data_IF_177805693970
#
_entry.id   IF_177805693970
#
_cell.length_a   1.000
_cell.length_b   1.000
_cell.length_c   1.000
_cell.angle_alpha   90.00
_cell.angle_beta   90.00
_cell.angle_gamma   90.00
#
_symmetry.space_group_name_H-M   'P 1'
#
loop_
_entity.id
_entity.type
_entity.pdbx_description
1 polymer ?
#
# COMPACT_ATOMS: atom_id res chain seq x y z
N UNK A 1 -3.78 3.48 30.66
CA UNK A 1 -4.32 4.26 30.06
C UNK A 1 -4.51 3.47 28.39
N UNK A 2 -5.33 2.68 28.44
CA UNK A 2 -5.58 2.19 26.83
C UNK A 2 -6.32 3.10 25.61
N UNK A 3 -5.29 3.72 25.01
CA UNK A 3 -5.87 4.10 23.83
C UNK A 3 -6.82 3.21 23.14
N UNK A 4 -7.85 3.70 23.62
CA UNK A 4 -9.25 2.73 22.23
C UNK A 4 -8.73 3.92 20.98
N UNK A 5 -9.13 3.55 19.92
CA UNK A 5 -8.82 4.63 18.71
C UNK A 5 -10.30 4.53 18.19
N UNK A 6 -10.25 6.23 18.58
CA UNK A 6 -11.79 7.15 18.25
C UNK A 6 -12.77 6.41 17.57
N UNK A 7 -13.81 6.28 17.62
CA UNK A 7 -14.62 5.79 16.64
C UNK A 7 -15.34 7.02 15.66
N UNK A 8 -14.60 8.13 15.45
CA UNK A 8 -15.19 8.80 14.40
C UNK A 8 -14.16 9.11 12.66
N UNK A 9 -12.86 8.11 12.59
CA UNK A 9 -12.33 7.39 11.40
C UNK A 9 -13.06 6.56 10.81
N UNK A 10 -14.35 5.75 10.89
CA UNK A 10 -15.21 4.87 10.40
C UNK A 10 -15.49 5.24 8.79
N UNK A 11 -15.79 6.52 8.99
CA UNK A 11 -16.97 6.94 8.29
C UNK A 11 -16.58 7.25 6.69
N UNK A 12 -16.01 6.83 5.83
CA UNK A 12 -15.69 7.03 4.67
C UNK A 12 -15.39 5.75 3.51
N UNK A 13 -15.44 4.46 4.72
CA UNK A 13 -14.67 2.99 3.85
C UNK A 13 -16.18 2.87 3.22
N UNK A 14 -16.27 2.92 1.44
CA UNK A 14 -16.98 2.91 0.62
C UNK A 14 -16.73 1.00 -0.15
N UNK A 15 -17.87 0.24 0.04
CA UNK A 15 -17.57 -1.47 -0.15
C UNK A 15 -18.66 -1.47 -1.36
N UNK A 16 -17.56 -1.95 -2.29
CA UNK A 16 -18.80 -2.71 -3.64
C UNK A 16 -18.28 -3.60 -3.67
N UNK A 17 -19.95 -4.42 -4.25
CA UNK A 17 -19.55 -5.86 -4.86
C UNK A 17 -19.39 -5.78 -5.99
N UNK A 18 -18.80 -6.85 -6.98
CA UNK A 18 -19.33 -6.78 -8.27
C UNK A 18 -20.15 -8.03 -8.39
N UNK A 19 -21.13 -7.64 -9.29
CA UNK A 19 -22.53 -8.23 -9.85
C UNK A 19 -21.96 -9.11 -11.60
N UNK A 20 -21.07 -10.18 -11.43
CA UNK A 20 -21.18 -10.68 -12.68
C UNK A 20 -22.21 -11.03 -13.71
N UNK A 21 -23.13 -10.49 -13.90
CA UNK A 21 -24.01 -10.70 -14.80
C UNK A 21 -24.45 -9.44 -15.31
N UNK A 22 -24.53 -8.14 -14.13
CA UNK A 22 -24.92 -6.58 -14.74
C UNK A 22 -23.21 -6.29 -14.90
N UNK A 23 -21.84 -7.06 -14.62
CA UNK A 23 -20.60 -6.43 -15.15
C UNK A 23 -20.76 -5.31 -14.85
N UNK A 24 -21.23 -4.92 -12.96
CA UNK A 24 -21.01 -3.56 -12.65
C UNK A 24 -20.85 -4.13 -11.07
N UNK A 25 -20.36 -3.29 -10.14
CA UNK A 25 -20.16 -2.65 -8.67
C UNK A 25 -21.87 -2.11 -8.31
N UNK A 26 -22.12 -2.93 -7.16
CA UNK A 26 -23.26 -2.64 -6.38
C UNK A 26 -22.54 -1.97 -5.45
N UNK A 27 -23.55 -1.09 -4.57
CA UNK A 27 -22.80 -0.48 -3.29
C UNK A 27 -23.35 -2.06 -2.24
N UNK A 28 -22.12 -1.56 -0.85
CA UNK A 28 -22.88 -2.51 0.50
C UNK A 28 -23.31 -1.63 0.86
N UNK A 29 -23.94 -1.40 2.04
CA UNK A 29 -24.61 -0.80 2.61
C UNK A 29 -23.63 -1.59 4.20
N UNK A 30 -22.56 -0.98 4.73
CA UNK A 30 -22.11 -1.73 5.89
C UNK A 30 -22.64 -1.56 7.20
N UNK A 31 -23.12 -1.84 8.16
CA UNK A 31 -23.63 -1.93 9.30
C UNK A 31 -22.28 -1.05 9.83
N UNK A 32 -22.06 -0.59 11.22
CA UNK A 32 -21.37 0.13 11.73
C UNK A 32 -20.44 -1.13 12.63
N UNK A 33 -21.29 -2.04 12.49
CA UNK A 33 -20.42 -3.66 13.47
C UNK A 33 -19.72 -4.38 12.42
N UNK A 34 -20.42 -4.61 11.72
CA UNK A 34 -20.15 -5.77 10.81
C UNK A 34 -18.86 -5.72 10.44
N UNK A 35 -18.03 -7.06 10.63
CA UNK A 35 -16.62 -7.30 10.07
C UNK A 35 -16.82 -7.58 9.09
N UNK A 36 -15.84 -6.76 8.56
CA UNK A 36 -15.44 -6.70 7.22
C UNK A 36 -14.54 -7.89 6.96
N UNK A 37 -13.70 -9.35 7.84
CA UNK A 37 -13.44 -10.03 7.51
C UNK A 37 -14.54 -11.49 7.03
N UNK A 38 -16.06 -10.82 7.26
CA UNK A 38 -16.97 -11.69 7.10
C UNK A 38 -17.49 -11.56 5.60
N UNK A 39 -17.30 -10.62 4.72
CA UNK A 39 -17.76 -9.95 3.45
C UNK A 39 -16.49 -10.43 2.26
N UNK A 40 -15.27 -10.97 3.03
CA UNK A 40 -14.27 -11.38 2.18
C UNK A 40 -14.19 -13.18 1.99
N UNK A 41 -15.01 -12.86 0.66
CA UNK A 41 -15.12 -14.79 0.56
C UNK A 41 -14.96 -14.90 -0.86
N UNK A 42 -14.28 -16.21 -0.84
CA UNK A 42 -13.41 -17.02 -1.97
C UNK A 42 -13.87 -16.81 -3.45
N UNK A 43 -15.13 -16.88 -3.56
CA UNK A 43 -15.75 -16.94 -4.76
C UNK A 43 -15.83 -15.59 -5.17
N UNK A 44 -15.85 -14.37 -4.61
CA UNK A 44 -16.51 -12.92 -5.06
C UNK A 44 -15.22 -11.67 -5.36
N UNK A 45 -15.63 -11.43 -5.94
CA UNK A 45 -14.23 -9.62 -5.93
C UNK A 45 -15.21 -8.30 -5.39
N UNK A 46 -14.51 -8.02 -4.16
CA UNK A 46 -15.04 -6.79 -3.59
C UNK A 46 -13.76 -5.41 -4.44
N UNK A 47 -14.51 -4.29 -3.93
CA UNK A 47 -13.90 -2.73 -4.23
C UNK A 47 -14.05 -2.28 -2.95
N UNK A 48 -13.12 -1.62 -2.70
CA UNK A 48 -12.99 -0.97 -1.36
C UNK A 48 -12.41 0.49 -1.82
N UNK A 49 -13.03 1.60 -1.10
CA UNK A 49 -12.71 3.29 -1.80
C UNK A 49 -12.68 4.26 -0.15
N UNK A 50 -11.49 4.63 -0.17
CA UNK A 50 -11.51 5.49 1.04
C UNK A 50 -10.74 7.02 0.32
N UNK A 51 -12.12 8.16 0.32
CA UNK A 51 -11.68 8.92 -0.30
C UNK A 51 -10.38 9.69 -0.21
N UNK A 52 -10.58 9.80 1.04
CA UNK A 52 -9.30 11.03 2.10
C UNK A 52 -8.25 10.46 2.10
N UNK A 53 -8.00 8.97 1.71
CA UNK A 53 -6.68 8.44 1.22
C UNK A 53 -6.12 8.61 -0.21
N UNK A 54 -6.53 8.79 -1.35
CA UNK A 54 -6.68 8.49 -2.67
C UNK A 54 -6.23 7.30 -2.79
N UNK A 55 -6.48 6.24 -1.87
CA UNK A 55 -6.35 4.90 -2.25
C UNK A 55 -7.77 4.14 -2.33
N UNK A 56 -7.83 3.22 -3.33
CA UNK A 56 -8.46 1.85 -3.18
C UNK A 56 -8.13 0.37 -3.68
N UNK A 57 -9.12 -0.31 -3.40
CA UNK A 57 -8.10 -1.69 -2.85
C UNK A 57 -8.74 -2.92 -4.31
N UNK A 58 -9.16 -3.37 -5.24
CA UNK A 58 -9.80 -4.65 -5.36
C UNK A 58 -9.63 -5.83 -5.23
N UNK A 59 -10.28 -5.91 -4.09
CA UNK A 59 -9.99 -7.62 -3.50
C UNK A 59 -10.68 -8.79 -4.44
N UNK A 60 -9.74 -9.98 -4.36
CA UNK A 60 -10.31 -10.80 -5.21
C UNK A 60 -10.21 -11.90 -4.23
N UNK A 61 -10.96 -12.90 -4.46
CA UNK A 61 -11.30 -14.21 -3.62
C UNK A 61 -10.62 -15.25 -4.90
N UNK A 62 -9.90 -16.33 -4.20
CA UNK A 62 -8.97 -17.11 -5.05
C UNK A 62 -9.92 -17.97 -5.95
N UNK A 63 -11.27 -18.13 -5.63
CA UNK A 63 -12.30 -18.76 -6.92
C UNK A 63 -12.73 -17.89 -7.64
N UNK A 64 -12.63 -16.55 -7.65
CA UNK A 64 -12.90 -15.52 -8.45
C UNK A 64 -12.80 -15.90 -10.21
N UNK A 65 -13.38 -16.04 -11.17
CA UNK A 65 -12.93 -16.55 -12.77
C UNK A 65 -12.26 -15.34 -12.89
N UNK A 66 -11.14 -15.75 -13.93
CA UNK A 66 -10.50 -14.75 -14.58
C UNK A 66 -11.41 -13.42 -15.28
N UNK A 67 -12.75 -14.07 -15.87
CA UNK A 67 -13.88 -13.00 -16.57
C UNK A 67 -14.37 -11.79 -15.31
N UNK A 68 -14.39 -12.64 -14.08
CA UNK A 68 -14.94 -11.72 -13.01
C UNK A 68 -13.60 -10.99 -13.12
N UNK A 69 -12.34 -11.18 -12.79
CA UNK A 69 -11.28 -10.48 -12.27
C UNK A 69 -11.12 -9.30 -13.84
N UNK A 70 -11.17 -9.66 -14.68
CA UNK A 70 -11.82 -8.55 -16.30
C UNK A 70 -12.73 -7.55 -15.79
N UNK A 71 -14.16 -8.03 -15.62
CA UNK A 71 -14.90 -7.10 -15.43
C UNK A 71 -14.18 -6.35 -14.06
N UNK A 72 -14.07 -6.69 -13.21
CA UNK A 72 -13.76 -5.88 -12.01
C UNK A 72 -12.86 -4.77 -12.37
N UNK A 73 -11.40 -4.75 -13.37
CA UNK A 73 -10.74 -4.04 -13.39
C UNK A 73 -11.44 -2.66 -14.55
N UNK A 74 -12.02 -3.03 -15.18
CA UNK A 74 -12.83 -2.47 -16.19
C UNK A 74 -14.02 -1.48 -15.07
N UNK A 75 -14.71 -1.91 -14.24
CA UNK A 75 -16.08 -1.70 -13.56
C UNK A 75 -15.36 -1.00 -12.53
N UNK A 76 -14.45 -0.78 -11.77
CA UNK A 76 -13.73 -0.23 -10.80
C UNK A 76 -13.42 1.32 -11.17
N UNK A 77 -13.12 1.57 -12.16
CA UNK A 77 -12.15 2.86 -12.74
C UNK A 77 -13.60 3.24 -12.93
N UNK A 78 -14.68 3.69 -13.73
CA UNK A 78 -16.30 3.81 -13.35
C UNK A 78 -16.62 4.25 -12.05
N UNK A 79 -16.33 3.44 -11.16
CA UNK A 79 -16.56 3.83 -9.83
C UNK A 79 -15.68 4.67 -9.31
N UNK A 80 -14.72 4.71 -9.31
CA UNK A 80 -13.21 5.58 -8.82
C UNK A 80 -13.63 6.79 -9.68
N UNK A 81 -13.76 6.90 -10.62
CA UNK A 81 -14.08 8.82 -11.44
C UNK A 81 -15.82 9.15 -11.00
N UNK A 82 -16.83 8.74 -10.09
CA UNK A 82 -17.57 9.12 -9.52
C UNK A 82 -17.21 9.89 -8.34
N UNK A 83 -16.29 9.01 -7.63
CA UNK A 83 -15.94 9.17 -6.61
C UNK A 83 -15.22 10.53 -6.24
N UNK A 84 -13.48 10.04 -7.35
CA UNK A 84 -12.21 10.92 -7.05
C UNK A 84 -11.47 10.31 -8.17
N UNK A 85 -11.83 11.04 -9.43
CA UNK A 85 -10.38 10.42 -10.21
C UNK A 85 -8.90 10.46 -9.92
N UNK A 86 -8.67 11.00 -8.93
CA UNK A 86 -7.37 11.16 -8.76
C UNK A 86 -6.78 10.00 -7.70
N UNK A 87 -8.04 8.65 -6.93
CA UNK A 87 -7.96 7.26 -6.34
C UNK A 87 -6.83 6.39 -6.93
N UNK A 88 -5.99 6.11 -6.36
CA UNK A 88 -4.92 4.95 -6.66
C UNK A 88 -6.14 3.96 -6.68
N UNK A 89 -5.93 3.02 -8.06
CA UNK A 89 -6.63 1.53 -7.64
C UNK A 89 -5.36 0.36 -7.77
N UNK A 90 -5.61 -0.21 -6.72
CA UNK A 90 -4.37 -1.57 -6.37
C UNK A 90 -5.27 -2.62 -6.30
N UNK A 91 -4.35 -3.77 -7.32
CA UNK A 91 -4.95 -5.31 -6.98
C UNK A 91 -4.79 -5.61 -5.46
N UNK A 92 -5.38 -6.50 -5.15
CA UNK A 92 -4.86 -7.72 -3.83
C UNK A 92 -5.65 -9.02 -4.00
N UNK A 93 -5.33 -9.85 -4.43
CA UNK A 93 -5.60 -11.07 -4.17
C UNK A 93 -5.37 -11.68 -2.47
N UNK A 94 -6.41 -13.02 -2.55
CA UNK A 94 -6.82 -13.35 -1.58
C UNK A 94 -5.33 -14.71 -0.69
N UNK A 95 -5.35 -14.29 -0.10
CA UNK A 95 -4.00 -15.12 0.68
C UNK A 95 -2.80 -14.46 0.35
N UNK A 96 -2.55 -13.17 -0.56
CA UNK A 96 -1.67 -12.67 -0.80
C UNK A 96 -1.75 -10.93 -0.30
N UNK A 97 -2.52 -10.61 0.73
CA UNK A 97 -2.98 -9.51 1.19
C UNK A 97 -1.88 -8.98 1.74
N UNK A 98 -1.49 -7.16 1.06
CA UNK A 98 -0.03 -6.74 1.73
C UNK A 98 -0.73 -6.24 3.11
N UNK A 99 0.62 -5.95 3.29
CA UNK A 99 -0.13 -5.01 5.33
C UNK A 99 -0.83 -3.79 4.96
N UNK A 100 -0.43 -2.96 3.88
CA UNK A 100 -1.24 -1.99 3.63
C UNK A 100 -2.77 -1.98 3.33
N UNK A 101 -2.89 -3.24 2.69
CA UNK A 101 -4.37 -3.33 2.83
C UNK A 101 -4.79 -3.52 4.09
N UNK A 102 -4.39 -4.20 4.84
CA UNK A 102 -5.08 -4.48 6.52
C UNK A 102 -5.11 -3.49 7.24
N UNK A 103 -3.85 -2.71 7.23
CA UNK A 103 -4.16 -1.39 7.85
C UNK A 103 -4.90 -0.31 7.08
N UNK A 104 -5.32 -0.62 5.71
CA UNK A 104 -6.20 0.06 5.41
C UNK A 104 -7.39 -0.03 5.20
N UNK A 105 -8.02 -1.71 5.62
CA UNK A 105 -9.33 -1.68 6.46
C UNK A 105 -9.58 -1.59 7.69
N UNK A 106 -8.44 -1.33 8.74
CA UNK A 106 -8.32 -1.11 10.17
C UNK A 106 -8.37 -2.47 10.89
N UNK A 107 -8.21 -3.27 10.12
CA UNK A 107 -7.48 -4.81 10.64
C UNK A 107 -6.14 -4.72 11.38
N UNK A 108 -4.94 -4.28 11.14
CA UNK A 108 -4.00 -3.94 11.75
C UNK A 108 -3.34 -2.29 11.81
N UNK A 109 -2.65 -1.90 13.31
CA UNK A 109 -2.47 -0.61 13.31
C UNK A 109 -1.03 -0.58 12.56
N UNK A 110 -0.53 0.61 11.73
CA UNK A 110 0.48 0.94 11.22
C UNK A 110 1.63 0.78 12.09
N UNK A 111 2.55 0.03 11.66
CA UNK A 111 4.22 0.28 11.97
C UNK A 111 4.66 1.14 11.80
N UNK A 112 4.98 1.87 13.11
CA UNK A 112 5.40 3.39 13.20
C UNK A 112 7.01 2.94 13.14
N UNK A 113 7.66 3.24 12.13
CA UNK A 113 9.19 3.06 11.93
C UNK A 113 9.68 4.48 12.80
N UNK A 114 9.34 4.84 13.91
CA UNK A 114 10.23 5.83 14.49
C UNK A 114 11.35 4.90 15.93
N UNK A 115 11.28 3.83 15.61
CA UNK A 115 12.56 3.11 16.31
C UNK A 115 13.77 4.27 15.50
N UNK A 116 14.29 4.99 15.60
CA UNK A 116 15.86 5.33 15.94
C UNK A 116 16.86 4.65 15.25
N UNK A 117 17.32 4.00 14.39
CA UNK A 117 18.51 3.18 14.13
C UNK A 117 19.05 2.81 15.60
N UNK A 118 18.75 1.96 16.44
CA UNK A 118 19.84 1.44 17.31
C UNK A 118 21.17 0.70 16.87
N UNK A 119 21.56 0.91 15.91
CA UNK A 119 23.25 0.28 15.40
C UNK A 119 23.91 1.46 16.26
N UNK A 120 25.05 0.85 16.41
CA UNK A 120 26.19 1.97 16.56
C UNK A 120 26.23 3.32 15.82
N UNK A 121 25.76 4.49 16.07
CA UNK A 121 26.37 5.69 15.19
C UNK A 121 28.05 5.70 14.85
N UNK A 122 28.09 5.66 13.76
CA UNK A 122 29.21 5.24 13.55
C UNK A 122 30.01 6.54 13.98
N UNK A 123 30.86 6.07 14.88
CA UNK A 123 32.06 7.40 16.01
C UNK A 123 32.87 8.02 15.10
N UNK A 124 33.17 7.31 13.77
CA UNK A 124 34.67 7.80 12.82
C UNK A 124 35.58 7.75 13.72
N UNK A 125 36.74 6.56 13.22
CA UNK A 125 38.27 6.01 13.69
C UNK A 125 39.36 7.14 13.00
N UNK A 126 39.99 7.60 13.91
CA UNK A 126 41.07 8.69 12.76
C UNK A 126 41.55 7.94 12.04
N UNK A 127 41.37 6.58 11.74
CA UNK A 127 42.17 5.86 10.42
C UNK A 127 41.21 6.43 9.33
N UNK A 128 39.86 6.57 9.73
CA UNK A 128 38.83 6.93 8.59
C UNK A 128 39.23 8.46 8.07
N UNK A 129 39.31 9.39 9.17
CA UNK A 129 39.68 10.82 8.81
C UNK A 129 40.88 10.25 7.82
N UNK A 130 41.80 10.06 8.13
CA UNK A 130 43.08 9.74 7.44
C UNK A 130 42.86 9.12 5.62
N UNK A 131 41.83 8.31 6.05
CA UNK A 131 41.65 7.41 4.45
C UNK A 131 41.01 8.77 3.73
N UNK A 132 40.06 9.22 4.21
CA UNK A 132 39.49 10.46 3.82
C UNK A 132 40.60 11.46 3.17
N UNK A 133 41.29 11.95 4.14
CA UNK A 133 42.26 13.19 3.43
C UNK A 133 43.26 11.92 2.83
N UNK A 134 43.40 11.26 1.97
CA UNK A 134 44.31 10.41 1.53
C UNK A 134 43.35 10.48 0.16
N UNK A 135 42.27 10.06 0.23
CA UNK A 135 41.59 10.35 -1.10
C UNK A 135 41.25 11.12 -1.50
N UNK A 136 42.16 12.48 -1.26
CA UNK A 136 42.11 13.87 -1.90
C UNK A 136 41.58 13.72 -3.48
N UNK A 137 41.22 14.52 -3.84
CA UNK A 137 40.15 14.49 -5.33
C UNK A 137 41.73 14.97 -6.30
N UNK A 138 42.54 15.36 -6.10
CA UNK A 138 43.93 15.13 -6.49
C UNK A 138 44.85 14.14 -7.17
N UNK A 139 44.42 13.03 -5.69
CA UNK A 139 45.00 11.05 -6.00
C UNK A 139 44.09 10.67 -7.20
N UNK A 140 42.72 11.07 -7.14
CA UNK A 140 41.77 10.45 -7.81
C UNK A 140 41.75 10.96 -9.33
N UNK A 141 41.98 12.38 -9.52
CA UNK A 141 42.36 12.52 -10.55
C UNK A 141 43.72 11.75 -11.51
N UNK A 142 45.12 12.28 -10.39
CA UNK A 142 45.95 11.59 -10.97
C UNK A 142 45.74 9.62 -11.08
N UNK A 143 45.33 9.32 -10.35
CA UNK A 143 44.91 7.55 -10.86
C UNK A 143 44.27 7.63 -11.82
N UNK A 144 43.12 8.39 -12.28
CA UNK A 144 42.18 8.40 -13.31
C UNK A 144 43.10 8.85 -15.03
N UNK A 145 43.96 9.19 -14.63
CA UNK A 145 45.14 10.27 -15.63
C UNK A 145 46.26 9.18 -16.08
N UNK A 146 46.26 8.34 -14.98
CA UNK A 146 47.32 7.44 -15.58
C UNK A 146 46.86 6.17 -15.58
N UNK A 147 45.57 5.81 -15.81
CA UNK A 147 44.70 4.88 -16.11
C UNK A 147 43.75 5.35 -17.65
N UNK A 148 44.35 6.25 -18.38
CA UNK A 148 44.38 6.56 -19.80
C UNK A 148 42.14 6.81 -20.04
N UNK A 149 42.00 6.86 -19.00
CA UNK A 149 40.33 6.80 -19.04
C UNK A 149 39.80 8.69 -18.94
N UNK A 150 39.35 9.76 -19.59
CA UNK A 150 38.95 10.72 -19.98
C UNK A 150 38.01 10.89 -18.50
#
# INVERSE_FOLDING_TARGET
>A
MSSTPSNDEKNELRVFQLNDEKATFEELELESNAKITELLKSDIILYFIKPKTFRSYIWTGAQASTRMKFIAANAATRVRDKVGPAIKISTVEEDEEPMAFKIFLGLEEPVKYDETQTGPAYEGRTEDEGLLEEMSLEKIVLTLEKLGTP
#
